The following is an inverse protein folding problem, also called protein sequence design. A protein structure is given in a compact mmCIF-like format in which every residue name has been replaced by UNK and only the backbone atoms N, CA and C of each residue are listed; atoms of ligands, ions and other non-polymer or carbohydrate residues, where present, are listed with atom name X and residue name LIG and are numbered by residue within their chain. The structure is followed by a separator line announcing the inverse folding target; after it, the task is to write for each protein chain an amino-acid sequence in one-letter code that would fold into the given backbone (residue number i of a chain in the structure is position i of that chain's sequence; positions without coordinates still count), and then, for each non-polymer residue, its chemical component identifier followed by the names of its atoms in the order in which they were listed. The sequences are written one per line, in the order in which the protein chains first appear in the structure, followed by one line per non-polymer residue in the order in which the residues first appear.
data_IF_282063181847
#
_entry.id   IF_282063181847
#
_cell.length_a   1.000
_cell.length_b   1.000
_cell.length_c   1.000
_cell.angle_alpha   90.00
_cell.angle_beta   90.00
_cell.angle_gamma   90.00
#
_symmetry.space_group_name_H-M   'P 1'
#
loop_
_entity.id
_entity.type
_entity.pdbx_description
1 polymer ?
#
# COMPACT_ATOMS: atom_id res chain seq x y z
N UNK A 1 -17.20 -8.84 -14.81
CA UNK A 1 -16.17 -9.38 -14.44
C UNK A 1 -15.83 -10.64 -14.90
N UNK A 2 -14.80 -11.48 -15.27
CA UNK A 2 -14.26 -12.58 -15.46
C UNK A 2 -12.64 -12.74 -15.48
N UNK A 3 -12.97 -13.84 -13.91
CA UNK A 3 -11.81 -14.36 -13.57
C UNK A 3 -11.41 -15.48 -13.96
N UNK A 4 -10.17 -15.92 -14.44
CA UNK A 4 -9.66 -17.38 -14.92
C UNK A 4 -9.06 -18.12 -13.28
N UNK A 5 -9.62 -19.19 -13.28
CA UNK A 5 -8.89 -19.97 -12.16
C UNK A 5 -7.96 -21.04 -12.70
N UNK A 6 -7.72 -21.52 -14.00
CA UNK A 6 -7.41 -22.44 -14.98
C UNK A 6 -7.76 -23.74 -14.52
N UNK A 7 -8.92 -24.22 -13.52
CA UNK A 7 -9.47 -25.54 -12.87
C UNK A 7 -10.11 -26.41 -14.17
N UNK A 8 -10.29 -27.72 -14.37
CA UNK A 8 -10.78 -28.28 -15.22
C UNK A 8 -11.19 -30.02 -14.61
N UNK A 9 -12.53 -30.21 -14.78
CA UNK A 9 -12.68 -31.73 -14.52
C UNK A 9 -13.47 -31.48 -13.11
N UNK A 10 -12.72 -32.40 -11.91
CA UNK A 10 -13.16 -32.60 -10.32
C UNK A 10 -12.84 -31.11 -10.29
N UNK A 11 -12.22 -30.52 -10.55
CA UNK A 11 -11.32 -29.21 -9.31
C UNK A 11 -12.39 -28.19 -9.88
N UNK A 12 -12.97 -28.15 -11.00
CA UNK A 12 -13.95 -27.22 -11.37
C UNK A 12 -15.28 -27.38 -10.30
N UNK A 13 -15.62 -29.00 -10.00
CA UNK A 13 -16.75 -29.34 -9.30
C UNK A 13 -16.16 -28.71 -7.72
N UNK A 14 -14.98 -28.87 -7.36
CA UNK A 14 -14.69 -28.45 -5.82
C UNK A 14 -14.98 -26.58 -5.62
N UNK A 15 -14.41 -25.88 -6.97
CA UNK A 15 -14.39 -24.46 -7.18
C UNK A 15 -16.26 -23.90 -7.43
N UNK A 16 -17.14 -25.11 -7.82
CA UNK A 16 -18.52 -24.49 -8.13
C UNK A 16 -18.98 -24.85 -6.55
N UNK A 17 -18.43 -25.99 -6.05
CA UNK A 17 -18.75 -26.32 -4.66
C UNK A 17 -18.71 -25.31 -3.48
N UNK A 18 -17.11 -24.55 -4.16
CA UNK A 18 -16.76 -23.25 -2.66
C UNK A 18 -17.46 -22.06 -2.97
N UNK A 19 -18.06 -21.64 -4.39
CA UNK A 19 -18.70 -20.25 -4.59
C UNK A 19 -20.53 -20.85 -3.92
N UNK A 20 -20.91 -22.22 -4.23
CA UNK A 20 -22.23 -22.39 -3.89
C UNK A 20 -22.02 -21.92 -1.71
N UNK A 21 -20.88 -22.92 -1.34
CA UNK A 21 -20.44 -22.33 0.55
C UNK A 21 -20.69 -20.84 0.72
N UNK A 22 -19.98 -20.08 -0.45
CA UNK A 22 -19.68 -18.71 0.00
C UNK A 22 -21.01 -17.73 -0.32
N UNK A 23 -21.56 -18.05 -1.52
CA UNK A 23 -22.93 -17.27 -1.82
C UNK A 23 -23.86 -17.80 -0.93
N UNK A 24 -24.20 -19.02 -0.52
CA UNK A 24 -25.22 -19.80 0.33
C UNK A 24 -26.18 -19.97 -0.54
N UNK A 25 -26.17 -19.98 -1.92
CA UNK A 25 -26.75 -20.51 -3.22
C UNK A 25 -26.06 -21.74 -4.12
N UNK A 26 -27.29 -22.95 -4.54
CA UNK A 26 -27.17 -24.00 -5.06
C UNK A 26 -26.80 -23.81 -6.27
N UNK A 27 -25.58 -24.84 -6.69
CA UNK A 27 -25.38 -24.26 -8.03
C UNK A 27 -26.02 -25.11 -8.91
N UNK A 28 -26.58 -24.34 -10.30
CA UNK A 28 -27.47 -24.52 -11.36
C UNK A 28 -26.58 -24.96 -12.32
N UNK A 29 -26.83 -26.45 -13.05
CA UNK A 29 -26.13 -26.94 -14.21
C UNK A 29 -26.59 -26.03 -15.70
N UNK A 30 -26.49 -25.45 -16.46
CA UNK A 30 -26.83 -24.89 -17.28
C UNK A 30 -26.45 -25.67 -18.98
N UNK A 31 -26.20 -27.12 -19.02
CA UNK A 31 -26.34 -28.06 -20.23
C UNK A 31 -25.60 -27.07 -21.40
N UNK A 32 -25.61 -28.48 -22.74
CA UNK A 32 -24.99 -28.05 -23.62
C UNK A 32 -25.65 -26.67 -24.61
N UNK A 33 -24.65 -26.04 -24.98
CA UNK A 33 -23.40 -26.26 -25.23
C UNK A 33 -22.08 -25.79 -24.46
N UNK A 34 -22.58 -24.84 -23.41
CA UNK A 34 -21.53 -23.90 -22.82
C UNK A 34 -21.23 -25.07 -21.31
N UNK A 35 -21.94 -25.26 -21.23
CA UNK A 35 -21.72 -26.66 -19.92
C UNK A 35 -20.98 -26.08 -18.51
N UNK A 36 -21.72 -24.92 -18.29
CA UNK A 36 -21.43 -24.16 -17.52
C UNK A 36 -22.21 -24.22 -16.03
N UNK A 37 -22.14 -23.57 -14.95
CA UNK A 37 -23.01 -23.67 -13.69
C UNK A 37 -22.95 -22.48 -13.53
N UNK A 38 -24.75 -22.19 -13.19
CA UNK A 38 -24.86 -20.91 -12.49
C UNK A 38 -25.01 -20.89 -10.66
N UNK A 39 -24.61 -20.49 -10.28
CA UNK A 39 -24.53 -19.89 -9.22
C UNK A 39 -24.65 -18.59 -8.76
N UNK A 40 -25.48 -18.22 -8.07
CA UNK A 40 -26.78 -16.46 -7.66
C UNK A 40 -25.96 -15.70 -9.55
N UNK A 41 -25.15 -14.75 -8.44
CA UNK A 41 -24.50 -13.77 -9.88
C UNK A 41 -23.51 -14.39 -10.25
N UNK A 42 -23.34 -15.71 -10.38
CA UNK A 42 -21.67 -15.99 -10.54
C UNK A 42 -22.12 -17.42 -11.63
N UNK A 43 -21.19 -16.85 -12.95
CA UNK A 43 -21.38 -18.34 -13.70
C UNK A 43 -19.97 -19.10 -14.09
N UNK A 44 -19.44 -20.18 -13.61
CA UNK A 44 -18.20 -20.68 -13.82
C UNK A 44 -18.59 -21.68 -15.39
N UNK A 45 -17.59 -20.99 -16.24
CA UNK A 45 -17.00 -22.32 -17.83
C UNK A 45 -16.76 -23.69 -17.48
N UNK A 46 -16.49 -24.25 -18.57
CA UNK A 46 -15.89 -25.44 -18.42
C UNK A 46 -14.33 -25.78 -18.26
N UNK A 47 -13.87 -24.02 -19.01
CA UNK A 47 -12.34 -23.89 -18.70
C UNK A 47 -11.99 -23.21 -17.27
N UNK A 48 -12.91 -22.97 -16.50
CA UNK A 48 -12.67 -22.47 -14.94
C UNK A 48 -12.39 -21.12 -14.67
N UNK A 49 -13.43 -20.70 -15.92
CA UNK A 49 -13.60 -18.98 -15.92
C UNK A 49 -14.80 -18.60 -14.76
N UNK A 50 -14.71 -17.87 -13.90
CA UNK A 50 -16.06 -17.02 -13.36
C UNK A 50 -16.11 -15.75 -13.80
N UNK A 51 -17.44 -15.37 -14.09
CA UNK A 51 -17.79 -14.91 -14.60
C UNK A 51 -18.78 -14.03 -13.69
N UNK A 52 -18.43 -12.81 -13.40
CA UNK A 52 -19.21 -12.32 -12.06
C UNK A 52 -20.14 -11.16 -12.76
N UNK A 53 -21.58 -10.85 -12.31
CA UNK A 53 -22.55 -10.13 -12.83
C UNK A 53 -22.17 -8.89 -12.28
N UNK A 54 -21.93 -8.97 -10.72
CA UNK A 54 -22.33 -7.97 -9.30
C UNK A 54 -20.41 -7.80 -9.25
N UNK A 55 -19.98 -7.01 -9.95
CA UNK A 55 -18.42 -6.77 -9.52
C UNK A 55 -18.12 -6.43 -7.72
N UNK A 56 -19.47 -5.72 -7.52
CA UNK A 56 -19.28 -5.80 -5.72
C UNK A 56 -18.78 -6.69 -4.80
N UNK A 57 -19.41 -7.78 -5.63
CA UNK A 57 -19.32 -9.41 -5.18
C UNK A 57 -17.98 -10.37 -5.22
N UNK A 58 -17.25 -9.82 -6.01
CA UNK A 58 -16.02 -10.06 -6.27
C UNK A 58 -14.68 -9.89 -5.83
N UNK A 59 -15.19 -9.31 -5.03
CA UNK A 59 -13.59 -9.18 -3.86
C UNK A 59 -13.84 -10.19 -2.57
N UNK A 60 -14.52 -10.52 -2.38
CA UNK A 60 -14.67 -11.37 -1.22
C UNK A 60 -14.86 -12.99 -1.61
N UNK A 61 -15.15 -13.25 -2.49
CA UNK A 61 -15.92 -14.08 -3.61
C UNK A 61 -13.66 -14.56 -3.74
N UNK A 62 -13.00 -13.89 -4.34
CA UNK A 62 -11.75 -13.97 -4.45
C UNK A 62 -10.85 -14.54 -3.46
N UNK A 63 -10.94 -13.69 -2.17
CA UNK A 63 -10.25 -14.23 -1.01
C UNK A 63 -10.50 -15.22 -0.48
N UNK A 64 -12.15 -15.60 -0.35
CA UNK A 64 -12.43 -17.17 0.08
C UNK A 64 -12.01 -18.35 -1.12
N UNK A 65 -12.16 -18.11 -2.11
CA UNK A 65 -11.30 -19.10 -3.12
C UNK A 65 -10.05 -18.75 -2.74
N UNK A 66 -9.07 -17.95 -2.41
CA UNK A 66 -8.15 -17.82 -1.87
C UNK A 66 -7.94 -19.11 -1.06
N UNK A 67 -8.02 -18.84 -0.10
CA UNK A 67 -8.03 -19.38 1.22
C UNK A 67 -8.37 -21.10 1.11
N UNK A 68 -8.97 -20.92 -0.04
CA UNK A 68 -9.50 -22.96 -0.18
C UNK A 68 -8.88 -23.28 -1.20
N UNK A 69 -7.73 -22.05 -1.72
CA UNK A 69 -6.21 -22.47 -2.31
C UNK A 69 -6.27 -22.61 -4.31
N UNK A 70 -7.81 -21.32 -4.46
CA UNK A 70 -7.58 -21.79 -5.82
C UNK A 70 -6.94 -20.03 -6.09
N UNK A 71 -6.11 -20.47 -7.01
CA UNK A 71 -5.17 -19.56 -7.63
C UNK A 71 -5.72 -18.64 -8.68
N UNK A 72 -5.92 -17.48 -8.36
CA UNK A 72 -6.09 -16.91 -10.14
C UNK A 72 -5.33 -16.20 -11.08
N UNK A 73 -5.36 -16.72 -12.14
CA UNK A 73 -4.25 -16.01 -13.01
C UNK A 73 -3.75 -14.91 -13.67
N UNK A 74 -5.04 -14.08 -13.45
CA UNK A 74 -5.55 -12.72 -13.68
C UNK A 74 -4.91 -12.02 -12.46
N UNK A 75 -3.65 -11.00 -12.79
CA UNK A 75 -3.21 -9.99 -11.89
C UNK A 75 -3.60 -8.88 -11.53
N UNK A 76 -5.00 -8.56 -12.33
CA UNK A 76 -6.06 -7.77 -11.75
C UNK A 76 -6.81 -8.47 -10.46
N UNK A 77 -6.96 -9.78 -10.26
CA UNK A 77 -7.60 -10.24 -8.93
C UNK A 77 -7.01 -10.83 -7.89
N UNK A 78 -5.62 -10.40 -7.47
CA UNK A 78 -4.68 -10.29 -6.86
C UNK A 78 -4.98 -8.83 -6.11
N UNK A 79 -5.41 -7.69 -7.01
CA UNK A 79 -5.37 -6.49 -6.59
C UNK A 79 -6.67 -6.15 -5.78
N UNK A 80 -7.75 -6.96 -6.41
CA UNK A 80 -9.46 -6.69 -6.01
C UNK A 80 -9.30 -7.26 -4.52
N UNK A 81 -9.13 -8.49 -4.53
CA UNK A 81 -8.35 -8.58 -2.91
C UNK A 81 -8.17 -8.25 -1.73
N UNK A 82 -7.28 -7.16 -2.15
CA UNK A 82 -7.10 -6.00 -0.91
C UNK A 82 -7.64 -5.21 -1.27
N UNK A 83 -8.84 -4.64 -1.91
CA UNK A 83 -9.88 -3.39 -1.75
C UNK A 83 -11.02 -3.94 -0.98
N UNK A 84 -11.31 -5.02 -0.24
CA UNK A 84 -12.94 -5.42 0.04
C UNK A 84 -12.63 -5.36 1.41
N UNK A 85 -11.87 -4.48 2.43
CA UNK A 85 -11.68 -4.10 3.79
C UNK A 85 -12.25 -3.34 4.49
N UNK A 86 -13.74 -3.08 3.89
CA UNK A 86 -14.45 -1.93 4.54
C UNK A 86 -15.52 -3.00 5.23
N UNK A 87 -15.45 -2.24 6.94
CA UNK A 87 -16.32 -2.71 8.08
C UNK A 87 -15.94 -4.43 8.51
N UNK A 88 -14.81 -4.34 9.74
CA UNK A 88 -15.06 -4.93 10.63
C UNK A 88 -13.96 -3.36 12.02
N UNK A 89 -15.00 -3.30 12.98
CA UNK A 89 -14.21 -1.89 13.93
C UNK A 89 -13.32 -2.40 14.28
N UNK A 90 -12.12 -1.98 14.90
CA UNK A 90 -10.93 -1.48 15.34
C UNK A 90 -10.25 -2.48 16.36
N UNK A 91 -8.92 -3.38 15.10
CA UNK A 91 -7.91 -3.39 15.26
C UNK A 91 -6.81 -3.30 14.24
N UNK A 92 -6.05 -2.31 14.24
CA UNK A 92 -5.07 -2.33 13.26
C UNK A 92 -4.33 -3.16 13.21
N UNK A 93 -4.78 -4.27 12.15
CA UNK A 93 -3.74 -5.03 11.94
C UNK A 93 -2.13 -4.17 10.97
N UNK A 94 -1.57 -3.66 11.66
CA UNK A 94 -0.06 -2.93 11.93
C UNK A 94 0.51 -4.32 11.05
N UNK A 95 0.54 -4.07 9.61
CA UNK A 95 1.07 -4.82 8.90
C UNK A 95 2.77 -4.94 9.01
N UNK A 96 3.44 -3.78 8.84
CA UNK A 96 4.43 -3.95 9.82
C UNK A 96 4.81 -3.02 10.75
N UNK A 97 5.35 -2.78 12.02
CA UNK A 97 6.15 -1.70 12.97
C UNK A 97 7.48 -1.66 12.58
N UNK A 98 8.07 -0.37 12.58
CA UNK A 98 9.27 -0.13 12.42
C UNK A 98 9.94 0.50 13.75
N UNK A 99 10.28 0.09 14.53
CA UNK A 99 10.65 0.27 15.76
C UNK A 99 11.89 0.95 16.48
N UNK A 100 12.19 1.97 17.33
CA UNK A 100 14.23 2.42 17.76
C UNK A 100 14.06 2.13 19.00
N UNK A 101 15.02 1.41 19.95
CA UNK A 101 15.32 1.72 21.27
C UNK A 101 15.22 2.84 22.07
N UNK A 102 13.81 2.81 23.04
CA UNK A 102 14.15 4.72 23.62
C UNK A 102 15.21 5.00 24.23
N UNK A 103 16.07 4.32 24.30
CA UNK A 103 17.40 4.52 24.52
C UNK A 103 18.37 5.63 23.95
N UNK A 104 17.86 5.36 22.48
CA UNK A 104 18.62 6.42 21.68
C UNK A 104 18.12 7.77 21.94
N UNK A 105 17.15 7.87 22.74
CA UNK A 105 16.47 9.45 22.71
C UNK A 105 16.22 10.24 24.04
N UNK A 106 16.46 11.10 24.39
CA UNK A 106 15.87 12.18 25.62
C UNK A 106 14.79 12.28 25.15
N UNK A 107 14.27 13.06 26.03
CA UNK A 107 12.60 13.77 26.22
C UNK A 107 12.65 14.75 25.10
N UNK A 108 13.88 15.61 25.05
CA UNK A 108 14.01 16.93 24.22
C UNK A 108 13.90 15.97 22.84
N UNK A 109 15.23 15.38 22.61
CA UNK A 109 15.08 14.59 21.07
C UNK A 109 13.45 14.29 20.52
N UNK A 110 12.81 13.65 21.17
CA UNK A 110 11.46 13.19 21.15
C UNK A 110 10.63 14.01 20.83
N UNK A 111 10.81 15.26 21.09
CA UNK A 111 10.04 16.71 21.10
C UNK A 111 10.52 16.77 20.08
N UNK A 112 11.20 17.11 19.45
CA UNK A 112 12.39 17.49 18.26
C UNK A 112 11.80 16.43 16.58
N UNK A 113 12.00 14.68 17.63
CA UNK A 113 11.02 14.04 16.73
C UNK A 113 9.57 14.26 16.32
N UNK A 114 8.85 14.86 17.08
CA UNK A 114 7.54 15.04 17.19
C UNK A 114 7.51 16.18 16.14
N UNK A 115 7.77 17.52 16.64
CA UNK A 115 7.74 18.55 16.11
C UNK A 115 8.20 18.47 14.22
N UNK A 116 9.09 17.58 14.17
CA UNK A 116 9.44 17.01 12.75
C UNK A 116 8.68 16.44 12.06
N UNK A 117 8.29 15.90 12.38
CA UNK A 117 6.85 14.75 11.71
C UNK A 117 5.63 15.76 12.04
N UNK A 118 5.80 16.83 12.39
CA UNK A 118 4.53 17.74 12.02
C UNK A 118 4.94 18.63 11.52
N UNK A 119 6.67 19.13 11.07
CA UNK A 119 6.35 20.24 9.98
C UNK A 119 6.59 19.53 8.67
N UNK A 120 6.84 18.34 8.45
CA UNK A 120 6.78 17.39 7.39
C UNK A 120 6.07 15.94 7.17
N UNK A 121 4.93 16.72 8.36
CA UNK A 121 4.10 15.50 8.21
C UNK A 121 2.93 15.42 6.84
N UNK A 122 2.78 16.20 5.99
CA UNK A 122 1.92 16.83 4.47
C UNK A 122 2.95 15.60 3.44
N UNK A 123 4.40 15.90 3.55
CA UNK A 123 5.34 15.34 2.83
C UNK A 123 5.29 13.61 3.18
N UNK A 124 5.86 13.30 3.93
CA UNK A 124 5.63 12.44 4.29
C UNK A 124 4.78 11.51 4.24
N UNK A 125 3.11 11.71 4.88
CA UNK A 125 1.83 11.03 4.30
C UNK A 125 1.83 10.96 2.80
N UNK A 126 2.28 11.66 2.01
CA UNK A 126 2.37 12.22 0.61
C UNK A 126 3.01 10.65 -0.03
N UNK A 127 4.32 10.67 0.45
CA UNK A 127 5.25 9.74 0.26
C UNK A 127 5.16 8.60 0.76
N UNK A 128 4.42 8.10 1.68
CA UNK A 128 3.93 6.72 2.55
C UNK A 128 2.68 5.93 1.78
N UNK A 129 1.66 7.09 1.28
CA UNK A 129 0.83 6.78 0.71
C UNK A 129 0.02 6.75 2.04
N UNK A 130 0.08 7.49 3.07
CA UNK A 130 -0.88 7.01 3.74
C UNK A 130 -1.74 8.07 4.50
N UNK A 131 -2.22 8.06 6.11
CA UNK A 131 -2.98 9.28 6.06
C UNK A 131 -2.91 9.77 7.16
N UNK A 132 -2.29 8.95 8.18
CA UNK A 132 -1.75 9.33 9.65
C UNK A 132 -0.25 8.79 9.68
N UNK A 133 0.30 9.51 10.63
CA UNK A 133 1.54 8.99 11.53
C UNK A 133 1.54 9.23 12.89
N UNK A 134 1.25 8.29 13.63
CA UNK A 134 1.08 8.32 14.66
C UNK A 134 2.74 7.73 15.33
N UNK A 135 2.86 7.64 16.48
CA UNK A 135 4.17 7.56 17.00
C UNK A 135 3.79 7.13 18.77
N UNK A 136 4.63 6.14 18.39
CA UNK A 136 4.26 5.39 20.14
C UNK A 136 5.51 5.56 20.91
N UNK A 137 5.23 5.55 22.45
CA UNK A 137 6.50 5.91 22.81
C UNK A 137 5.73 5.25 24.02
N UNK A 138 6.70 3.87 24.31
CA UNK A 138 7.05 2.95 25.41
C UNK A 138 8.45 3.14 26.28
N UNK A 139 8.39 3.01 27.24
CA UNK A 139 9.54 3.02 28.08
C UNK A 139 11.02 2.51 27.73
N UNK A 140 10.50 1.37 26.70
CA UNK A 140 11.33 0.72 25.83
C UNK A 140 11.54 0.86 24.83
N UNK A 141 10.57 1.61 23.76
CA UNK A 141 10.88 1.61 22.35
C UNK A 141 9.77 2.88 22.12
N UNK A 142 10.37 3.33 20.93
CA UNK A 142 9.52 4.36 19.54
C UNK A 142 9.02 3.63 18.90
N UNK A 143 7.58 3.33 18.51
CA UNK A 143 7.34 2.47 17.23
C UNK A 143 6.60 3.55 16.50
N UNK A 144 6.75 2.90 14.81
CA UNK A 144 5.90 4.18 13.92
C UNK A 144 4.78 3.18 13.14
N UNK A 145 3.90 2.44 13.81
CA UNK A 145 2.74 1.76 12.74
C UNK A 145 2.57 2.56 11.45
N UNK A 146 3.37 3.46 11.06
CA UNK A 146 2.87 3.82 9.19
C UNK A 146 2.38 2.60 8.39
N UNK A 147 2.42 1.55 8.26
CA UNK A 147 2.45 0.49 7.44
C UNK A 147 1.17 -0.47 8.03
N UNK A 148 0.31 -0.11 6.75
CA UNK A 148 -1.12 -0.71 6.78
C UNK A 148 -0.61 -2.07 5.95
N UNK A 149 -0.29 -2.28 5.12
CA UNK A 149 0.23 -3.62 4.08
C UNK A 149 1.75 -3.92 4.39
N UNK A 150 1.88 -5.22 4.16
CA UNK A 150 3.41 -5.86 4.23
C UNK A 150 4.26 -5.33 2.54
N UNK A 151 5.36 -4.43 3.27
CA UNK A 151 6.23 -3.64 2.02
C UNK A 151 6.94 -4.55 1.54
N UNK A 152 7.34 -4.76 0.22
CA UNK A 152 8.52 -5.57 -0.14
C UNK A 152 9.45 -5.55 0.69
N UNK A 153 10.26 -6.60 0.39
CA UNK A 153 11.94 -6.46 0.95
C UNK A 153 12.37 -5.01 0.56
N UNK A 154 12.50 -4.28 -0.33
CA UNK A 154 13.45 -3.22 -0.75
C UNK A 154 12.41 -1.88 -0.33
N UNK A 155 11.44 -2.16 -0.57
CA UNK A 155 10.90 -1.03 0.19
C UNK A 155 11.10 -0.80 2.17
N UNK A 156 10.73 -2.00 2.44
CA UNK A 156 11.21 -2.26 4.13
C UNK A 156 12.26 -1.61 4.78
N UNK A 157 13.75 -2.05 3.46
CA UNK A 157 14.72 -1.59 3.54
C UNK A 157 14.99 -0.19 3.75
N UNK A 158 14.08 1.02 2.75
CA UNK A 158 13.68 1.79 2.42
C UNK A 158 13.08 2.54 3.34
N UNK A 159 12.38 1.88 4.30
CA UNK A 159 11.56 2.43 5.04
C UNK A 159 12.37 2.33 6.52
N UNK A 160 13.13 1.47 6.65
CA UNK A 160 13.80 1.34 8.37
C UNK A 160 15.19 2.02 7.98
N UNK A 161 15.44 2.72 6.60
CA UNK A 161 16.60 3.28 6.29
C UNK A 161 16.08 4.92 6.54
N UNK A 162 14.82 5.30 5.77
CA UNK A 162 14.15 6.49 6.21
C UNK A 162 13.95 7.01 7.66
N UNK A 163 13.33 5.76 8.21
CA UNK A 163 13.34 6.71 9.68
C UNK A 163 13.94 6.56 10.90
N UNK A 164 15.21 5.29 10.28
CA UNK A 164 16.40 5.66 10.92
C UNK A 164 17.36 7.21 10.56
N UNK A 165 17.30 7.26 9.90
CA UNK A 165 17.75 9.02 9.00
C UNK A 165 16.87 9.94 9.56
N UNK A 166 15.45 10.23 10.18
CA UNK A 166 14.50 11.16 10.59
C UNK A 166 15.06 11.16 11.90
N UNK A 167 15.63 10.22 12.70
CA UNK A 167 15.86 10.00 14.40
C UNK A 167 17.26 10.29 14.38
N UNK A 168 18.16 9.90 13.47
CA UNK A 168 18.94 10.80 13.38
C UNK A 168 19.07 12.17 13.75
N UNK A 169 18.16 13.13 12.48
CA UNK A 169 17.63 13.99 12.37
C UNK A 169 17.40 14.78 13.45
N UNK A 170 16.66 14.23 13.71
CA UNK A 170 15.93 14.64 15.35
C UNK A 170 16.81 14.61 16.81
N UNK A 171 17.80 13.75 16.77
CA UNK A 171 18.83 13.77 17.61
C UNK A 171 19.99 14.99 17.34
N UNK A 172 20.30 15.22 16.51
CA UNK A 172 20.94 16.11 16.18
C UNK A 172 20.62 17.51 16.07
N UNK A 173 19.51 18.05 15.99
CA UNK A 173 18.95 19.19 16.04
C UNK A 173 18.82 19.63 17.60
N UNK A 174 19.28 21.10 17.52
CA UNK A 174 19.16 21.52 18.67
C UNK A 174 17.63 22.54 18.59
N UNK A 175 17.27 22.51 17.74
CA UNK A 175 15.79 23.00 17.69
C UNK A 175 15.01 22.96 16.50
N UNK A 176 13.88 22.27 16.72
CA UNK A 176 12.54 21.63 15.64
C UNK A 176 11.59 23.19 15.57
N UNK A 177 11.55 23.82 14.61
CA UNK A 177 10.33 24.69 14.21
C UNK A 177 8.93 23.58 13.95
N UNK A 178 8.02 23.62 14.60
CA UNK A 178 6.64 22.60 14.12
C UNK A 178 5.54 22.95 13.18
N UNK A 179 6.52 23.95 12.24
CA UNK A 179 5.81 24.84 10.87
C UNK A 179 5.68 23.89 9.80
N UNK A 180 4.30 23.29 9.09
CA UNK A 180 4.10 22.81 8.12
C UNK A 180 4.41 24.28 7.01
N UNK A 181 4.66 23.50 5.97
CA UNK A 181 5.27 24.20 4.50
C UNK A 181 4.79 23.78 3.83
N UNK A 182 3.51 24.24 2.70
CA UNK A 182 2.62 24.08 1.83
C UNK A 182 3.66 24.04 0.52
N UNK A 183 4.02 23.16 -0.19
CA UNK A 183 4.60 23.10 -1.26
C UNK A 183 3.58 22.89 -2.99
N UNK A 184 4.05 23.43 -3.42
CA UNK A 184 3.40 23.43 -4.92
C UNK A 184 3.85 22.24 -5.35
N UNK A 185 5.20 21.74 -5.45
CA UNK A 185 5.88 20.42 -5.79
C UNK A 185 5.93 19.89 -4.62
N UNK A 186 5.38 19.02 -4.35
CA UNK A 186 5.36 18.07 -3.27
C UNK A 186 6.73 16.59 -3.56
N UNK A 187 7.48 16.44 -5.27
CA UNK A 187 7.90 15.19 -4.97
C UNK A 187 9.45 16.33 -4.83
N UNK A 188 9.58 17.31 -5.37
CA UNK A 188 10.69 18.52 -5.50
C UNK A 188 11.07 18.23 -4.25
N UNK A 189 10.01 19.08 -3.71
CA UNK A 189 10.71 19.48 -1.73
C UNK A 189 11.17 17.84 -0.82
N UNK A 190 10.13 17.37 -1.17
CA UNK A 190 10.46 15.79 -0.43
C UNK A 190 12.22 15.62 -0.93
N UNK A 191 12.56 15.39 -2.54
CA UNK A 191 13.95 15.06 -2.68
C UNK A 191 14.65 15.74 -2.00
N UNK A 192 14.46 17.01 -1.48
CA UNK A 192 15.22 17.82 -1.13
C UNK A 192 15.53 17.92 0.71
N UNK A 193 14.47 17.38 1.08
CA UNK A 193 14.08 16.73 2.06
C UNK A 193 14.88 15.28 2.30
N UNK A 194 14.80 14.52 1.52
CA UNK A 194 16.05 13.20 2.00
C UNK A 194 17.33 13.50 1.63
N UNK A 195 17.67 14.52 0.50
CA UNK A 195 19.04 14.53 0.40
C UNK A 195 19.61 15.68 2.05
N UNK A 196 18.74 16.47 2.62
CA UNK A 196 18.94 16.68 3.72
C UNK A 196 18.92 15.41 5.24
N UNK A 197 18.29 14.61 4.89
CA UNK A 197 18.37 13.52 6.02
C UNK A 197 20.25 12.77 5.08
N UNK A 198 20.60 12.80 4.12
CA UNK A 198 21.50 12.18 4.18
C UNK A 198 21.72 10.93 3.23
N UNK A 199 20.70 11.22 2.44
CA UNK A 199 20.52 9.83 0.95
C UNK A 199 20.94 10.53 -0.27
N UNK A 200 22.56 10.63 0.00
CA UNK A 200 23.40 11.03 -1.05
C UNK A 200 23.85 10.37 -1.53
N UNK A 201 24.80 9.41 -2.65
CA UNK A 201 25.33 8.15 -2.84
C UNK A 201 24.35 7.65 -4.14
N UNK A 202 25.17 6.41 -4.31
CA UNK A 202 24.58 5.27 -5.48
C UNK A 202 23.70 3.83 -4.56
N UNK A 203 24.26 4.10 -3.04
CA UNK A 203 23.83 2.75 -2.58
C UNK A 203 22.24 3.30 -2.15
N UNK A 204 21.74 4.99 -2.16
CA UNK A 204 20.63 5.65 -1.82
C UNK A 204 19.63 5.34 -3.22
N UNK A 205 20.14 4.87 -4.27
CA UNK A 205 18.93 5.05 -5.37
C UNK A 205 18.26 4.31 -5.74
N UNK A 206 18.03 3.63 -5.00
CA UNK A 206 16.81 2.12 -4.95
C UNK A 206 16.03 2.96 -3.75
N UNK A 207 16.19 3.17 -2.99
CA UNK A 207 15.29 4.09 -1.89
C UNK A 207 14.75 5.43 -2.18
N UNK A 208 15.53 6.29 -2.81
CA UNK A 208 15.01 7.51 -3.41
C UNK A 208 13.88 7.05 -4.11
N UNK A 209 13.97 6.13 -5.52
CA UNK A 209 13.16 5.82 -5.97
C UNK A 209 12.44 5.18 -5.63
N UNK A 210 11.76 4.47 -4.57
CA UNK A 210 10.65 4.17 -3.98
C UNK A 210 9.95 5.41 -3.33
N UNK A 211 10.45 6.17 -2.47
CA UNK A 211 10.08 7.06 -1.51
C UNK A 211 9.88 8.46 -2.44
N UNK A 212 10.34 8.51 -3.47
CA UNK A 212 9.98 9.64 -4.92
C UNK A 212 8.51 8.76 -5.42
N UNK A 213 8.03 7.52 -5.71
CA UNK A 213 7.40 7.12 -6.08
C UNK A 213 5.81 8.03 -6.62
N UNK A 214 5.33 7.77 -5.13
CA UNK A 214 3.79 8.52 -5.23
C UNK A 214 3.92 9.98 -5.10
N UNK A 215 4.88 10.64 -4.44
CA UNK A 215 4.56 12.02 -4.53
C UNK A 215 4.41 12.67 -5.78
N UNK A 216 3.26 13.88 -5.68
CA UNK A 216 3.49 14.11 -7.16
C UNK A 216 4.65 15.09 -7.21
N UNK A 217 4.07 15.55 -9.25
CA UNK A 217 5.11 16.82 -9.55
C UNK A 217 6.37 16.48 -10.13
N UNK A 218 7.27 17.11 -10.26
CA UNK A 218 8.75 16.90 -10.54
C UNK A 218 9.67 16.75 -9.58
N UNK A 219 10.31 15.66 -9.72
CA UNK A 219 12.07 15.85 -9.15
C UNK A 219 12.74 16.73 -9.12
N UNK A 220 12.62 17.73 -10.21
CA UNK A 220 14.09 18.14 -11.11
C UNK A 220 13.45 19.59 -10.59
N UNK A 221 12.56 20.00 -10.87
CA UNK A 221 12.33 21.33 -11.13
C UNK A 221 11.26 21.74 -9.85
N UNK A 222 11.21 22.79 -8.93
CA UNK A 222 10.59 23.43 -8.06
C UNK A 222 9.39 23.53 -8.23
N UNK A 223 8.69 24.18 -9.63
CA UNK A 223 7.32 24.61 -9.89
C UNK A 223 7.58 24.02 -11.52
N UNK A 224 6.91 23.00 -11.18
CA UNK A 224 7.07 22.21 -12.97
C UNK A 224 8.23 22.41 -13.80
N UNK A 225 8.01 21.69 -15.02
CA UNK A 225 8.70 22.25 -16.20
C UNK A 225 7.79 23.44 -16.66
N UNK A 226 8.81 24.22 -16.99
CA UNK A 226 8.35 25.86 -17.32
C UNK A 226 7.43 25.35 -19.22
N UNK A 227 6.46 25.82 -18.89
CA UNK A 227 5.86 25.85 -20.20
C UNK A 227 6.66 25.73 -21.57
N UNK A 228 6.85 24.96 -22.13
CA UNK A 228 7.46 25.36 -23.19
C UNK A 228 6.83 26.48 -24.44
N UNK A 229 7.66 27.57 -23.97
CA UNK A 229 7.23 28.55 -24.64
C UNK A 229 6.63 28.15 -26.31
N UNK A 230 5.73 28.25 -26.89
CA UNK A 230 5.53 27.94 -27.87
C UNK A 230 5.72 28.97 -28.84
N UNK A 231 7.15 28.60 -29.75
CA UNK A 231 7.55 29.46 -31.03
C UNK A 231 6.94 30.10 -31.61
N UNK A 232 5.52 31.07 -31.72
CA UNK A 232 5.36 31.33 -32.89
C UNK A 232 6.35 31.77 -33.83
N UNK A 233 6.51 30.98 -35.07
CA UNK A 233 6.62 31.11 -36.30
C UNK A 233 6.21 32.36 -37.05
#
# INVERSE_FOLDING_TARGET
MIINYNVSGSDRKQLVAAIAEHTGEKAKYLGAPGFAYQIGGFTVSVDGKVTIEDNSTAAPLIHFLREKGFQAEDPLADCIADDANEDVEADEACGICISMPRSLFTESNLENLKALIAAKGNLIKKALGVDDLPIEVTDEKVSFPWFPAVPTPEELKAYDTFICKLCEMARNAKRVVAKEKETDNDKYAFRCFLLRLGFIGAEFKTERKILLCNPAGSSAFKSGQPKEVEVCE
#
